data_IF_030394668684
#
_entry.id   IF_030394668684
#
_cell.length_a   1.000
_cell.length_b   1.000
_cell.length_c   1.000
_cell.angle_alpha   90.00
_cell.angle_beta   90.00
_cell.angle_gamma   90.00
#
_symmetry.space_group_name_H-M   'P 1'
#
loop_
_entity.id
_entity.type
_entity.pdbx_description
1 polymer ?
#
# COMPACT_ATOMS: atom_id res chain seq x y z
N UNK A 1 -5.34 10.18 15.72
CA UNK A 1 -6.52 10.30 15.82
C UNK A 1 -7.15 9.45 15.19
N UNK A 2 -8.00 8.77 16.53
CA UNK A 2 -8.85 7.43 16.73
C UNK A 2 -10.22 7.87 15.77
N UNK A 3 -10.47 7.35 14.84
CA UNK A 3 -12.33 7.46 14.00
C UNK A 3 -12.63 6.17 14.38
N UNK A 4 -13.52 5.68 15.17
CA UNK A 4 -14.61 4.58 15.67
C UNK A 4 -12.90 3.31 15.88
N UNK A 5 -12.15 3.62 16.43
CA UNK A 5 -10.98 2.75 16.72
C UNK A 5 -9.86 2.34 16.03
N UNK A 6 -10.06 2.99 14.52
CA UNK A 6 -9.26 3.01 13.50
C UNK A 6 -7.81 4.02 13.43
N UNK A 7 -7.15 3.41 13.17
CA UNK A 7 -5.63 4.44 12.76
C UNK A 7 -5.76 5.35 11.81
N UNK A 8 -5.74 6.17 11.36
CA UNK A 8 -5.57 7.12 10.23
C UNK A 8 -4.39 7.09 9.99
N UNK A 9 -4.14 6.76 8.66
CA UNK A 9 -2.69 7.08 7.78
C UNK A 9 -3.38 7.62 6.40
N UNK A 10 -2.64 8.62 5.58
CA UNK A 10 -2.17 8.95 4.72
C UNK A 10 -1.04 8.65 3.46
N UNK A 11 -1.75 7.88 2.51
CA UNK A 11 -1.03 7.17 1.28
C UNK A 11 -0.29 7.94 0.51
N UNK A 12 0.65 8.14 -0.17
CA UNK A 12 0.71 8.94 -1.88
C UNK A 12 2.07 8.29 -2.51
N UNK A 13 1.76 8.48 -3.53
CA UNK A 13 2.88 7.92 -4.61
C UNK A 13 3.17 8.97 -5.65
N UNK A 14 4.18 9.31 -5.83
CA UNK A 14 4.84 10.07 -7.20
C UNK A 14 6.13 9.13 -8.19
N UNK A 15 6.04 9.99 -9.36
CA UNK A 15 6.99 9.70 -9.93
C UNK A 15 7.08 10.37 -11.36
N UNK A 16 8.14 10.72 -11.44
CA UNK A 16 9.37 12.15 -12.01
C UNK A 16 9.08 11.18 -13.43
N UNK A 17 8.90 11.66 -14.56
CA UNK A 17 9.10 11.05 -16.02
C UNK A 17 8.50 9.93 -16.06
N UNK A 18 7.06 9.28 -15.55
CA UNK A 18 6.54 8.32 -15.67
C UNK A 18 6.39 7.79 -17.01
N UNK A 19 6.46 6.64 -17.30
CA UNK A 19 6.37 5.81 -18.78
C UNK A 19 7.91 6.33 -19.41
N UNK A 20 8.83 7.01 -19.03
CA UNK A 20 9.71 6.95 -19.68
C UNK A 20 10.96 6.10 -19.16
N UNK A 21 12.52 5.38 -19.96
CA UNK A 21 13.05 5.13 -19.27
C UNK A 21 14.07 5.99 -17.88
N UNK A 22 14.08 6.82 -17.93
CA UNK A 22 14.62 7.90 -16.68
C UNK A 22 13.72 7.96 -15.49
N UNK A 23 12.27 7.15 -15.51
CA UNK A 23 11.25 7.02 -14.48
C UNK A 23 12.30 7.45 -13.20
N UNK A 24 11.83 8.25 -12.47
CA UNK A 24 12.09 7.82 -10.51
C UNK A 24 10.80 7.68 -9.94
N UNK A 25 10.67 7.09 -8.92
CA UNK A 25 8.98 6.99 -8.54
C UNK A 25 9.54 6.94 -6.87
N UNK A 26 8.76 7.47 -6.00
CA UNK A 26 8.85 7.44 -4.67
C UNK A 26 7.27 7.10 -4.17
N UNK A 27 7.13 6.78 -2.90
CA UNK A 27 6.41 6.69 -1.77
C UNK A 27 6.66 7.42 -0.72
N UNK A 28 5.33 7.57 -0.03
CA UNK A 28 4.75 8.13 1.21
C UNK A 28 3.96 7.74 2.04
N UNK A 29 3.83 7.67 3.35
CA UNK A 29 3.20 7.22 4.21
C UNK A 29 2.93 8.14 5.38
N UNK A 30 2.10 8.56 5.78
CA UNK A 30 2.03 9.24 6.84
C UNK A 30 0.93 9.46 8.24
N UNK A 31 1.14 9.49 9.34
CA UNK A 31 -0.05 9.17 10.49
C UNK A 31 0.21 10.22 10.98
N UNK A 32 0.31 11.35 11.05
CA UNK A 32 0.47 12.89 11.50
C UNK A 32 1.94 13.22 11.75
N UNK A 33 1.84 14.63 12.32
CA UNK A 33 2.75 15.99 12.34
C UNK A 33 3.70 15.27 13.72
N UNK A 34 5.51 14.56 13.70
CA UNK A 34 5.98 14.50 14.17
C UNK A 34 5.89 13.06 14.82
N UNK A 35 4.85 12.18 13.88
CA UNK A 35 5.08 10.86 14.77
C UNK A 35 6.34 10.07 13.67
N UNK A 36 6.80 9.13 14.73
CA UNK A 36 8.26 8.39 13.83
C UNK A 36 8.17 6.95 12.64
N UNK A 37 6.41 6.90 12.68
CA UNK A 37 5.92 5.63 11.35
C UNK A 37 5.67 6.32 10.11
N UNK A 38 5.66 7.84 10.44
CA UNK A 38 6.01 8.59 8.94
C UNK A 38 7.11 7.68 8.11
N UNK A 39 7.24 8.03 6.97
CA UNK A 39 8.12 7.05 6.00
C UNK A 39 7.85 7.65 4.29
N UNK A 40 9.09 7.47 3.76
CA UNK A 40 9.52 8.03 2.80
C UNK A 40 10.03 6.68 1.72
N UNK A 41 10.04 6.57 0.59
CA UNK A 41 11.01 5.75 0.22
C UNK A 41 10.85 5.35 -1.55
N UNK A 42 11.88 5.22 -2.32
CA UNK A 42 11.85 4.87 -3.60
C UNK A 42 11.20 3.55 -3.94
N UNK A 43 10.52 3.90 -4.64
CA UNK A 43 9.67 2.50 -5.10
C UNK A 43 10.68 1.50 -5.62
N UNK A 44 10.17 0.01 -5.49
CA UNK A 44 11.06 -0.78 -5.70
C UNK A 44 10.09 -1.73 -7.44
N UNK A 45 11.19 -1.93 -7.86
CA UNK A 45 10.77 -2.85 -9.48
C UNK A 45 10.60 -1.33 -10.46
N UNK A 46 9.49 -1.50 -11.03
CA UNK A 46 9.26 -0.64 -12.19
C UNK A 46 8.38 0.50 -12.06
N UNK A 47 9.43 1.50 -11.83
CA UNK A 47 9.66 3.13 -11.11
C UNK A 47 8.11 3.49 -12.19
N UNK A 48 7.05 3.57 -11.52
CA UNK A 48 5.28 4.53 -12.15
C UNK A 48 4.51 5.38 -11.13
N UNK A 49 4.04 5.69 -11.50
CA UNK A 49 3.30 6.47 -10.67
C UNK A 49 2.00 5.47 -9.68
N UNK A 50 1.64 4.37 -10.32
CA UNK A 50 0.87 3.22 -10.05
C UNK A 50 1.68 2.67 -8.83
N UNK A 51 2.95 2.46 -9.01
CA UNK A 51 3.50 1.63 -7.90
C UNK A 51 3.81 2.30 -6.83
N UNK A 52 3.83 3.27 -6.68
CA UNK A 52 4.11 3.96 -5.66
C UNK A 52 2.84 4.06 -4.51
N UNK A 53 1.91 4.49 -5.36
CA UNK A 53 0.86 4.29 -4.90
C UNK A 53 0.24 3.16 -4.12
N UNK A 54 0.46 1.95 -4.61
CA UNK A 54 0.41 0.52 -4.29
C UNK A 54 1.25 0.39 -3.07
N UNK A 55 2.43 0.32 -3.57
CA UNK A 55 3.49 0.02 -2.44
C UNK A 55 3.18 1.09 -1.15
N UNK A 56 2.78 2.26 -0.97
CA UNK A 56 2.43 3.33 -0.03
C UNK A 56 1.15 2.82 0.86
N UNK A 57 0.38 1.83 0.43
CA UNK A 57 -0.69 1.51 0.88
C UNK A 57 -0.37 -0.18 1.86
N UNK A 58 0.78 -0.66 0.73
CA UNK A 58 1.38 -2.01 1.56
C UNK A 58 2.81 -1.15 2.54
N UNK A 59 2.96 -0.63 2.66
CA UNK A 59 3.72 -0.03 3.53
C UNK A 59 3.09 0.96 5.08
N UNK A 60 2.08 1.27 4.73
CA UNK A 60 0.99 1.51 5.39
C UNK A 60 0.10 0.20 6.20
N UNK A 61 0.04 -1.29 5.41
CA UNK A 61 -0.29 -1.97 6.22
C UNK A 61 1.07 -2.95 6.77
N UNK A 62 1.97 -2.96 6.54
CA UNK A 62 3.36 -3.47 7.01
C UNK A 62 3.62 -2.91 8.64
N UNK A 63 3.97 -1.27 8.32
CA UNK A 63 3.86 -0.90 9.97
C UNK A 63 2.61 -1.06 10.61
N UNK A 64 1.93 -1.28 10.43
CA UNK A 64 0.07 -1.53 11.71
C UNK A 64 0.43 -2.91 11.50
N UNK A 65 0.97 -4.09 10.77
CA UNK A 65 1.05 -5.27 11.50
C UNK A 65 2.33 -5.77 12.33
N UNK A 66 3.17 -4.74 12.54
CA UNK A 66 4.45 -4.85 13.11
C UNK A 66 4.51 -5.19 14.55
N UNK A 67 5.25 -6.23 15.12
CA UNK A 67 4.98 -5.87 16.46
C UNK A 67 6.61 -5.91 17.31
N UNK A 68 6.74 -5.39 18.47
CA UNK A 68 7.45 -4.61 19.41
C UNK A 68 8.69 -5.47 18.92
N UNK A 69 9.09 -6.91 18.32
CA UNK A 69 10.34 -7.76 18.32
C UNK A 69 11.10 -7.32 16.71
N UNK A 70 10.43 -6.48 15.77
CA UNK A 70 11.16 -5.97 14.68
C UNK A 70 12.45 -4.99 14.67
N UNK A 71 13.53 -5.32 14.50
CA UNK A 71 14.08 -3.68 15.04
C UNK A 71 14.40 -2.95 13.89
N UNK A 72 13.53 -2.54 13.04
CA UNK A 72 13.42 -1.52 11.91
C UNK A 72 12.46 -0.41 13.13
N UNK A 73 11.41 -1.07 13.74
CA UNK A 73 10.84 -0.16 14.51
C UNK A 73 10.74 -0.63 15.90
N UNK A 74 11.61 -1.18 16.52
CA UNK A 74 12.35 -1.52 17.90
C UNK A 74 11.77 -0.31 19.16
N UNK A 75 12.60 0.44 18.42
CA UNK A 75 12.67 1.82 19.16
C UNK A 75 11.37 2.75 19.68
N UNK A 76 10.49 2.64 18.39
CA UNK A 76 9.17 2.82 18.65
C UNK A 76 8.19 1.68 19.33
N UNK A 77 7.69 1.86 20.52
CA UNK A 77 6.80 1.02 21.04
C UNK A 77 5.52 0.86 20.60
N UNK A 78 5.32 0.38 19.85
CA UNK A 78 4.16 0.18 18.70
C UNK A 78 3.33 -1.37 19.31
N UNK A 79 2.23 -1.05 19.81
CA UNK A 79 1.14 -2.16 19.93
C UNK A 79 0.40 -2.34 18.52
N UNK A 80 0.31 -3.86 18.29
CA UNK A 80 -0.07 -4.17 16.66
C UNK A 80 -1.24 -3.11 16.31
N UNK A 81 -1.42 -2.66 15.52
CA UNK A 81 -2.98 -1.92 14.94
C UNK A 81 -3.34 -2.75 13.77
N UNK A 82 -4.64 -3.21 15.00
CA UNK A 82 -5.56 -4.04 13.83
C UNK A 82 -6.72 -3.73 13.17
N UNK A 83 -6.94 -2.47 13.15
CA UNK A 83 -7.78 -1.50 12.62
C UNK A 83 -7.22 -0.11 11.17
N UNK A 84 -7.18 -0.37 10.65
CA UNK A 84 -6.20 1.11 9.58
C UNK A 84 -7.19 1.54 8.67
N UNK A 85 -7.20 2.69 8.72
CA UNK A 85 -7.93 3.54 7.83
C UNK A 85 -6.82 4.25 6.88
N UNK A 86 -6.79 3.79 5.37
CA UNK A 86 -6.10 4.53 4.40
C UNK A 86 -7.00 5.52 3.43
N UNK A 87 -5.79 6.65 3.56
CA UNK A 87 -6.81 7.73 3.17
C UNK A 87 -5.77 7.75 1.66
N UNK A 88 -6.21 7.51 0.56
CA UNK A 88 -5.11 7.45 -0.50
C UNK A 88 -6.37 8.33 -2.20
N UNK A 89 -5.74 9.12 -2.77
CA UNK A 89 -5.72 9.87 -3.62
C UNK A 89 -6.19 8.90 -5.19
N UNK A 90 -5.65 7.63 -4.72
CA UNK A 90 -5.33 6.78 -5.98
C UNK A 90 -6.74 5.71 -6.26
N UNK A 91 -7.83 6.28 -7.12
CA UNK A 91 -8.98 5.68 -7.54
C UNK A 91 -8.58 4.24 -8.29
N UNK A 92 -7.42 4.30 -8.69
CA UNK A 92 -6.52 3.07 -9.58
C UNK A 92 -6.11 1.85 -8.09
N UNK A 93 -5.99 2.63 -7.10
CA UNK A 93 -5.67 1.71 -5.88
C UNK A 93 -6.79 1.13 -5.09
N UNK A 94 -7.75 1.97 -4.91
CA UNK A 94 -8.68 1.94 -4.26
C UNK A 94 -9.93 0.79 -4.98
N UNK A 95 -10.36 0.85 -6.78
CA UNK A 95 -11.11 0.22 -6.99
C UNK A 95 -10.21 -1.48 -7.64
N UNK A 96 -9.22 -1.31 -7.66
CA UNK A 96 -8.03 -2.32 -7.83
C UNK A 96 -8.12 -3.43 -6.52
N UNK A 97 -8.57 -2.55 -5.17
CA UNK A 97 -8.45 -3.83 -3.79
C UNK A 97 -9.85 -3.74 -3.46
N UNK A 98 -10.74 -2.74 -3.77
CA UNK A 98 -12.51 -3.36 -3.38
C UNK A 98 -13.21 -3.43 -4.72
N UNK A 99 -12.88 -3.63 -5.93
CA UNK A 99 -13.74 -4.54 -6.61
C UNK A 99 -13.15 -5.17 -7.66
N UNK A 100 -11.61 -4.98 -8.28
CA UNK A 100 -11.23 -5.92 -9.36
C UNK A 100 -10.60 -7.10 -8.90
N UNK A 101 -9.76 -6.98 -7.86
CA UNK A 101 -8.98 -8.53 -7.45
C UNK A 101 -9.77 -9.40 -7.03
N UNK A 102 -11.56 -9.07 -6.48
CA UNK A 102 -12.05 -10.47 -6.37
C UNK A 102 -11.92 -11.33 -8.02
N UNK A 103 -12.18 -10.93 -9.01
CA UNK A 103 -12.17 -10.98 -10.25
C UNK A 103 -10.85 -11.76 -10.68
N UNK A 104 -9.80 -10.77 -10.53
CA UNK A 104 -8.83 -11.42 -11.23
C UNK A 104 -8.33 -12.21 -10.04
N UNK A 105 -8.04 -12.63 -8.69
CA UNK A 105 -8.55 -14.06 -7.89
C UNK A 105 -8.99 -14.83 -8.70
N UNK A 106 -10.29 -14.68 -9.22
CA UNK A 106 -11.34 -15.83 -9.65
C UNK A 106 -10.44 -16.31 -11.43
N UNK A 107 -9.62 -15.44 -12.12
CA UNK A 107 -9.13 -15.64 -13.47
C UNK A 107 -7.74 -15.55 -12.98
N UNK A 108 -7.40 -15.84 -12.53
CA UNK A 108 -5.40 -16.73 -11.82
C UNK A 108 -4.86 -15.20 -12.58
N UNK A 109 -5.39 -13.87 -12.39
CA UNK A 109 -4.81 -12.66 -12.27
C UNK A 109 -4.52 -11.90 -13.69
N UNK A 110 -5.75 -12.60 -14.77
CA UNK A 110 -5.43 -12.00 -15.90
C UNK A 110 -6.46 -10.73 -15.69
N UNK A 111 -6.50 -9.42 -16.51
CA UNK A 111 -7.49 -8.74 -17.22
C UNK A 111 -8.13 -9.24 -17.80
N UNK A 112 -9.75 -8.43 -17.71
CA UNK A 112 -10.93 -8.91 -18.69
C UNK A 112 -10.45 -9.30 -19.96
N UNK A 113 -10.95 -10.78 -20.74
CA UNK A 113 -10.90 -11.52 -22.07
C UNK A 113 -9.50 -11.95 -21.63
N UNK A 114 -8.86 -12.31 -21.18
CA UNK A 114 -7.97 -13.30 -20.82
C UNK A 114 -6.54 -13.00 -21.51
N UNK A 115 -6.41 -12.17 -22.07
CA UNK A 115 -5.16 -11.17 -23.36
C UNK A 115 -3.71 -11.07 -22.31
N UNK A 116 -4.24 -10.69 -21.18
CA UNK A 116 -2.78 -10.42 -20.43
C UNK A 116 -2.83 -9.94 -19.10
N UNK A 117 -1.92 -10.29 -18.35
CA UNK A 117 -1.71 -10.52 -16.57
C UNK A 117 -2.17 -9.13 -16.42
N UNK A 118 -2.40 -9.25 -15.26
CA UNK A 118 -2.66 -7.58 -14.12
C UNK A 118 -1.28 -7.18 -14.30
N UNK A 119 -0.58 -5.79 -14.46
CA UNK A 119 0.54 -5.33 -14.46
C UNK A 119 1.16 -4.89 -13.00
N UNK A 120 0.08 -4.80 -12.05
CA UNK A 120 1.26 -4.81 -10.36
C UNK A 120 0.57 -6.32 -9.87
N UNK A 121 0.41 -7.18 -10.39
CA UNK A 121 -0.17 -8.70 -9.74
C UNK A 121 -0.15 -8.82 -8.27
N UNK A 122 1.92 -8.73 -8.47
CA UNK A 122 2.60 -8.92 -7.29
C UNK A 122 2.20 -7.78 -5.48
N UNK A 123 2.26 -6.85 -6.48
CA UNK A 123 2.15 -6.18 -5.31
C UNK A 123 0.50 -5.89 -4.84
N UNK A 124 -0.76 -6.36 -5.21
CA UNK A 124 -1.60 -6.45 -5.64
C UNK A 124 -2.08 -7.73 -4.31
N UNK A 125 -1.26 -9.14 -4.49
CA UNK A 125 -1.40 -9.98 -4.17
C UNK A 125 -0.71 -9.91 -2.65
N UNK A 126 0.29 -8.71 -2.51
CA UNK A 126 1.00 -8.36 -1.35
C UNK A 126 0.11 -7.81 -0.51
N UNK A 127 -0.71 -6.81 -0.88
CA UNK A 127 -1.65 -5.57 -0.40
C UNK A 127 -2.73 -6.50 0.30
N UNK A 128 -3.67 -7.76 -0.69
CA UNK A 128 -4.51 -8.48 -0.46
C UNK A 128 -4.10 -9.13 0.83
N UNK A 129 -3.01 -9.87 0.95
CA UNK A 129 -2.48 -10.84 2.19
C UNK A 129 -2.28 -9.68 3.73
N UNK A 130 -2.26 -9.07 3.43
CA UNK A 130 -2.43 -7.43 4.68
C UNK A 130 -3.55 -7.22 4.73
N UNK A 131 -4.91 -6.93 4.28
CA UNK A 131 -5.86 -7.12 4.18
C UNK A 131 -6.71 -8.20 4.90
N UNK A 132 -6.00 -9.20 4.72
CA UNK A 132 -6.40 -10.55 5.64
C UNK A 132 -6.45 -10.63 6.62
N UNK A 133 -5.21 -9.79 6.81
CA UNK A 133 -4.60 -10.12 8.65
C UNK A 133 -4.88 -8.66 9.74
N UNK A 134 -5.46 -7.59 9.11
CA UNK A 134 -5.47 -6.07 9.67
C UNK A 134 -7.33 -6.14 9.09
N UNK A 135 -8.29 -5.37 9.72
CA UNK A 135 -9.25 -4.87 9.24
C UNK A 135 -8.88 -3.37 8.85
N UNK A 136 -8.67 -3.34 7.33
CA UNK A 136 -7.86 -2.29 6.27
C UNK A 136 -9.45 -1.45 5.73
N UNK A 137 -9.07 -0.33 5.79
CA UNK A 137 -10.71 0.35 4.78
C UNK A 137 -10.38 1.39 4.76
#
# INVERSE_FOLDING_TARGET
MKNNGYVLVYTDGACENNGKASAKAGLGVWFGENRPLNLSKPVKGKATNNAGKIQACIWAGKIAKQNSKDTFFYHIRITSINKLKIHTDSQFTINSTTKWIHNWKKNNWKLAGGKSDVKNKEDFKELDKLCQTIDIK
#
